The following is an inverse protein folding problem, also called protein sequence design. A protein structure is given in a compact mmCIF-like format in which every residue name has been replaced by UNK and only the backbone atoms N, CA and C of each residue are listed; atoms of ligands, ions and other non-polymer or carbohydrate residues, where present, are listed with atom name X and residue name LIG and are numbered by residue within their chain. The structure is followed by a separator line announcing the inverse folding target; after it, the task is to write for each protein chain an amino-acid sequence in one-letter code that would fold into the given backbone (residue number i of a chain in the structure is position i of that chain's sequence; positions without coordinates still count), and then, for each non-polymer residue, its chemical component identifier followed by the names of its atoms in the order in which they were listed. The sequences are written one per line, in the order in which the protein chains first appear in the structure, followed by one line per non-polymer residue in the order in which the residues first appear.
data_IF_946912502645
#
_entry.id   IF_946912502645
#
_cell.length_a   1.000
_cell.length_b   1.000
_cell.length_c   1.000
_cell.angle_alpha   90.00
_cell.angle_beta   90.00
_cell.angle_gamma   90.00
#
_symmetry.space_group_name_H-M   'P 1'
#
loop_
_entity.id
_entity.type
_entity.pdbx_description
1 polymer ?
#
# COMPACT_ATOMS: atom_id res chain seq x y z
N UNK A 1 11.72 -9.59 11.66
CA UNK A 1 12.69 -9.58 12.87
C UNK A 1 12.08 -10.27 13.89
N UNK A 2 11.02 -9.34 14.27
CA UNK A 2 10.49 -9.13 16.25
C UNK A 2 9.26 -11.15 15.95
N UNK A 3 8.77 -11.53 14.80
CA UNK A 3 8.33 -12.69 15.00
C UNK A 3 9.44 -13.57 15.18
N UNK A 4 10.17 -13.34 14.07
CA UNK A 4 11.28 -14.25 14.14
C UNK A 4 12.44 -14.30 15.49
N UNK A 5 12.52 -13.65 16.09
CA UNK A 5 12.97 -13.35 17.48
C UNK A 5 12.32 -13.63 18.64
N UNK A 6 10.97 -13.89 18.67
CA UNK A 6 9.80 -14.05 19.40
C UNK A 6 10.06 -15.49 19.43
N UNK A 7 9.72 -16.16 18.61
CA UNK A 7 10.28 -18.27 18.10
C UNK A 7 11.50 -17.81 18.58
N UNK A 8 12.46 -17.72 18.40
CA UNK A 8 13.77 -17.98 18.59
C UNK A 8 14.21 -17.97 19.89
N UNK A 9 13.53 -17.25 20.73
CA UNK A 9 14.13 -17.16 21.75
C UNK A 9 12.61 -17.36 22.84
N UNK A 10 11.58 -18.55 22.01
CA UNK A 10 10.38 -18.45 22.98
C UNK A 10 10.00 -17.21 23.71
N UNK A 11 9.66 -16.53 23.15
CA UNK A 11 9.79 -14.90 24.45
C UNK A 11 8.09 -15.14 24.74
N UNK A 12 7.09 -15.85 23.82
CA UNK A 12 6.07 -15.90 24.05
C UNK A 12 5.38 -14.63 23.97
N UNK A 13 5.61 -13.50 23.40
CA UNK A 13 5.22 -12.69 23.49
C UNK A 13 3.48 -12.54 22.37
N UNK A 14 2.30 -12.11 22.69
CA UNK A 14 1.39 -12.05 22.05
C UNK A 14 1.71 -11.05 20.58
N UNK A 15 0.57 -10.83 19.61
CA UNK A 15 0.85 -10.33 18.46
C UNK A 15 0.77 -8.78 18.71
N UNK A 16 -0.26 -8.44 19.96
CA UNK A 16 -0.31 -6.88 20.58
C UNK A 16 1.25 -6.21 21.44
N UNK A 17 1.88 -7.37 21.45
CA UNK A 17 2.85 -6.68 22.66
C UNK A 17 4.11 -6.73 21.37
N UNK A 18 4.20 -7.65 20.42
CA UNK A 18 4.88 -7.51 19.07
C UNK A 18 4.57 -6.46 18.43
N UNK A 19 2.39 -5.77 18.46
CA UNK A 19 2.58 -4.79 18.19
C UNK A 19 3.19 -3.37 18.85
N UNK A 20 2.97 -3.57 20.27
CA UNK A 20 3.59 -2.50 20.91
C UNK A 20 5.12 -2.04 20.70
N UNK A 21 5.84 -3.02 20.93
CA UNK A 21 7.48 -2.92 20.48
C UNK A 21 7.60 -2.57 19.01
N UNK A 22 6.50 -2.84 18.24
CA UNK A 22 7.14 -2.60 16.55
C UNK A 22 6.51 -0.95 16.71
N UNK A 23 5.62 -0.46 17.42
CA UNK A 23 5.41 0.89 17.52
C UNK A 23 6.45 2.36 17.84
N UNK A 24 7.34 1.27 18.67
CA UNK A 24 8.37 2.37 19.47
C UNK A 24 9.43 1.75 18.19
N UNK A 25 9.59 1.43 17.34
CA UNK A 25 10.62 1.34 15.98
C UNK A 25 10.24 1.88 14.75
N UNK A 26 8.70 2.02 14.53
CA UNK A 26 8.65 3.13 13.90
C UNK A 26 7.51 2.59 13.28
N UNK A 27 6.11 3.62 12.54
CA UNK A 27 4.64 3.80 12.25
C UNK A 27 4.40 2.50 11.49
N UNK A 28 4.86 2.21 10.57
CA UNK A 28 4.81 0.79 9.60
C UNK A 28 4.80 -0.68 10.09
N UNK A 29 5.50 -0.44 11.45
CA UNK A 29 5.91 -1.73 12.02
C UNK A 29 4.87 -2.66 12.38
N UNK A 30 3.72 -1.83 13.36
CA UNK A 30 2.88 -2.90 13.92
C UNK A 30 1.95 -3.44 12.43
N UNK A 31 1.56 -2.80 11.64
CA UNK A 31 0.58 -3.04 10.26
C UNK A 31 1.70 -4.63 9.18
N UNK A 32 3.00 -3.91 9.31
CA UNK A 32 3.25 -5.30 8.93
C UNK A 32 3.74 -6.22 9.56
N UNK A 33 3.41 -6.32 11.02
CA UNK A 33 2.97 -7.34 11.86
C UNK A 33 1.97 -8.19 11.42
N UNK A 34 0.59 -7.30 11.60
CA UNK A 34 -0.54 -7.48 11.65
C UNK A 34 -0.42 -8.40 9.95
N UNK A 35 -0.55 -7.58 8.72
CA UNK A 35 -0.85 -7.88 7.64
C UNK A 35 -2.17 -7.38 7.45
N UNK A 36 -2.56 -8.34 5.83
CA UNK A 36 -3.86 -8.21 5.92
C UNK A 36 -4.02 -6.75 4.93
N UNK A 37 -5.81 -6.50 5.16
CA UNK A 37 -6.52 -5.46 5.09
C UNK A 37 -6.98 -4.63 6.23
N UNK A 38 -6.62 -3.59 6.76
CA UNK A 38 -6.39 -2.67 7.75
C UNK A 38 -6.63 -1.23 7.35
N UNK A 39 -7.49 -0.59 8.23
CA UNK A 39 -8.22 0.56 8.55
C UNK A 39 -6.97 1.28 9.26
N UNK A 40 -5.75 1.86 8.91
CA UNK A 40 -4.94 2.55 9.71
C UNK A 40 -5.24 4.19 10.11
N UNK A 41 -4.84 4.37 11.11
CA UNK A 41 -5.20 6.08 11.76
C UNK A 41 -4.20 6.41 12.92
N UNK A 42 -4.00 7.44 13.42
CA UNK A 42 -3.09 8.29 14.42
C UNK A 42 -1.86 8.26 13.92
N UNK A 43 -0.72 8.11 14.06
CA UNK A 43 0.54 7.89 13.37
C UNK A 43 1.05 6.20 13.11
N UNK A 44 -0.39 5.93 12.63
CA UNK A 44 0.36 4.34 12.22
C UNK A 44 -0.02 3.10 13.18
N UNK A 45 -0.50 4.02 14.29
CA UNK A 45 -0.74 2.75 15.93
C UNK A 45 -1.61 2.50 16.09
N UNK A 46 -2.95 2.92 15.00
CA UNK A 46 -4.62 2.40 15.66
C UNK A 46 -4.90 1.80 14.28
N UNK A 47 -4.45 0.54 14.67
CA UNK A 47 -4.88 -0.91 13.38
C UNK A 47 -6.29 -1.09 13.84
N UNK A 48 -6.89 -1.20 12.28
CA UNK A 48 -8.36 -1.70 12.60
C UNK A 48 -8.43 -2.94 11.43
N UNK A 49 -8.39 -4.57 11.49
CA UNK A 49 -8.25 -5.36 10.70
C UNK A 49 -9.87 -5.34 10.20
N UNK A 50 -9.65 -5.24 8.86
CA UNK A 50 -10.67 -4.85 7.43
C UNK A 50 -10.98 -6.74 7.41
N UNK A 51 -11.84 -6.93 6.41
CA UNK A 51 -12.15 -8.30 5.56
C UNK A 51 -11.03 -8.17 4.52
N UNK A 52 -10.51 -9.12 3.93
CA UNK A 52 -9.78 -9.53 3.01
C UNK A 52 -9.84 -8.56 1.50
N UNK A 53 -9.04 -7.92 0.99
CA UNK A 53 -8.91 -7.05 -0.06
C UNK A 53 -9.44 -8.27 -1.15
N UNK A 54 -10.76 -7.07 -1.94
CA UNK A 54 -11.59 -7.78 -3.44
C UNK A 54 -10.49 -8.84 -4.04
N UNK A 55 -10.71 -9.81 -4.58
CA UNK A 55 -9.78 -10.17 -5.46
C UNK A 55 -9.10 -9.73 -6.85
N UNK A 56 -8.01 -9.61 -6.62
CA UNK A 56 -7.18 -8.19 -7.63
C UNK A 56 -5.66 -8.44 -7.90
N UNK A 57 -4.96 -8.07 -8.87
CA UNK A 57 -3.72 -8.05 -9.48
C UNK A 57 -3.35 -6.52 -8.91
N UNK A 58 -1.60 -6.05 -8.38
CA UNK A 58 -1.42 -5.26 -8.35
C UNK A 58 0.09 -5.42 -9.33
N UNK A 59 0.11 -4.50 -10.16
CA UNK A 59 1.24 -3.81 -10.70
C UNK A 59 1.93 -2.43 -9.98
N UNK A 60 3.60 -2.77 -9.40
CA UNK A 60 3.90 -1.78 -8.64
C UNK A 60 4.80 -1.45 -9.70
N UNK A 61 5.19 0.00 -9.69
CA UNK A 61 5.94 0.74 -10.22
C UNK A 61 7.07 1.48 -9.15
N UNK A 62 8.49 0.79 -8.92
CA UNK A 62 9.09 2.13 -8.56
C UNK A 62 10.50 3.04 -9.11
N UNK A 63 10.05 4.28 -9.66
CA UNK A 63 10.78 5.14 -10.27
C UNK A 63 11.98 5.30 -9.50
N UNK A 64 13.31 5.89 -10.70
CA UNK A 64 14.26 6.17 -9.78
C UNK A 64 14.62 7.20 -8.81
N UNK A 65 13.04 8.28 -9.30
CA UNK A 65 13.33 9.27 -7.98
C UNK A 65 12.94 9.15 -6.82
N UNK A 66 13.49 9.66 -6.17
CA UNK A 66 12.75 9.84 -4.36
C UNK A 66 12.37 11.11 -3.88
N UNK A 67 10.97 10.56 -3.25
CA UNK A 67 10.56 11.74 -2.70
C UNK A 67 10.78 11.89 -1.16
N UNK A 68 10.84 12.92 -0.73
CA UNK A 68 11.67 12.96 0.92
C UNK A 68 9.88 13.48 1.56
N UNK A 69 10.04 12.26 2.60
CA UNK A 69 8.49 11.81 3.30
C UNK A 69 8.27 13.42 4.09
N UNK A 70 9.43 14.00 4.33
CA UNK A 70 9.17 14.97 5.26
C UNK A 70 8.62 16.41 4.30
N UNK A 71 9.04 16.25 3.24
CA UNK A 71 9.14 17.38 2.43
C UNK A 71 7.93 17.72 1.85
N UNK A 72 7.28 16.34 1.78
CA UNK A 72 5.78 15.91 0.96
C UNK A 72 4.85 16.39 1.85
N UNK A 73 4.82 16.20 3.43
CA UNK A 73 4.03 16.36 4.46
C UNK A 73 4.39 18.12 3.91
N UNK A 74 5.17 18.63 4.83
CA UNK A 74 5.31 19.88 4.57
C UNK A 74 4.70 20.68 3.11
N UNK A 75 4.71 19.96 2.33
CA UNK A 75 3.93 21.05 1.11
C UNK A 75 2.82 20.69 1.32
N UNK A 76 1.99 19.75 1.56
CA UNK A 76 0.59 19.07 2.13
C UNK A 76 0.46 20.12 3.40
N UNK A 77 0.92 20.67 4.46
CA UNK A 77 0.72 21.55 4.83
C UNK A 77 0.48 23.03 4.64
N UNK A 78 1.53 23.52 3.40
CA UNK A 78 1.38 24.66 2.95
C UNK A 78 0.26 25.20 2.02
N UNK A 79 -0.48 23.77 1.40
CA UNK A 79 -1.04 23.86 0.20
C UNK A 79 -2.65 23.95 0.67
N UNK A 80 -2.63 23.89 2.02
CA UNK A 80 -4.28 23.90 2.73
C UNK A 80 -5.35 22.53 2.43
N UNK A 81 -6.42 22.88 2.26
CA UNK A 81 -7.10 21.78 2.25
C UNK A 81 -7.15 21.02 1.11
N UNK A 82 -6.33 19.66 0.57
CA UNK A 82 -6.38 19.09 -0.24
C UNK A 82 -7.45 18.27 -0.27
N UNK A 83 -8.30 17.47 -1.73
CA UNK A 83 -9.75 16.91 -1.86
C UNK A 83 -8.88 15.29 -0.48
N UNK A 84 -9.51 14.93 0.04
CA UNK A 84 -9.18 13.84 0.68
C UNK A 84 -10.01 12.66 0.28
N UNK A 85 -9.70 11.15 0.00
CA UNK A 85 -10.12 10.05 -0.11
C UNK A 85 -11.22 9.96 0.91
N UNK A 86 -12.17 9.12 0.41
CA UNK A 86 -13.15 8.66 1.16
C UNK A 86 -12.86 7.41 1.97
N UNK A 87 -12.33 7.70 2.95
CA UNK A 87 -11.89 5.86 3.37
C UNK A 87 -13.05 5.36 4.32
N UNK A 88 -14.06 5.97 4.39
CA UNK A 88 -15.23 5.18 4.91
C UNK A 88 -15.98 4.35 3.57
N UNK A 89 -16.03 5.05 2.36
CA UNK A 89 -16.79 4.36 1.57
C UNK A 89 -15.97 3.33 0.39
N UNK A 90 -14.54 3.51 1.12
CA UNK A 90 -13.80 2.44 0.55
C UNK A 90 -13.43 1.10 1.50
N UNK A 91 -13.52 1.64 2.96
CA UNK A 91 -14.08 0.46 3.89
C UNK A 91 -15.37 -0.09 3.59
N UNK A 92 -16.21 0.37 3.37
CA UNK A 92 -17.18 -0.22 2.82
C UNK A 92 -17.55 -0.77 1.92
N UNK A 93 -17.27 -0.72 0.66
CA UNK A 93 -16.65 -1.19 -0.83
C UNK A 93 -15.90 -2.77 -0.19
N UNK A 94 -15.31 -2.18 0.64
CA UNK A 94 -14.04 -3.74 0.93
C UNK A 94 -14.78 -4.89 1.77
N UNK A 95 -16.11 -4.31 2.42
CA UNK A 95 -16.82 -5.23 3.50
C UNK A 95 -17.42 -6.09 2.09
N UNK A 96 -17.81 -4.88 1.39
CA UNK A 96 -19.04 -5.87 0.31
C UNK A 96 -18.51 -6.49 -0.74
N UNK A 97 -16.81 -6.74 -0.81
CA UNK A 97 -16.10 -7.30 -1.79
C UNK A 97 -16.41 -6.86 -3.49
N UNK A 98 -16.55 -5.36 -3.59
CA UNK A 98 -16.48 -4.58 -4.47
C UNK A 98 -15.60 -3.91 -4.86
N UNK A 99 -14.57 -4.65 -5.58
CA UNK A 99 -13.31 -3.88 -6.43
C UNK A 99 -13.53 -2.87 -6.90
N UNK A 100 -14.42 -2.35 -7.66
CA UNK A 100 -14.90 -1.25 -8.62
C UNK A 100 -15.19 -0.17 -7.37
N UNK A 101 -15.49 -0.16 -6.97
CA UNK A 101 -16.35 0.75 -5.45
C UNK A 101 -15.10 1.07 -4.61
N UNK A 102 -14.37 0.10 -4.21
CA UNK A 102 -13.16 0.04 -3.74
C UNK A 102 -12.01 0.97 -4.19
N UNK A 103 -11.80 0.80 -5.73
CA UNK A 103 -11.04 1.80 -6.32
C UNK A 103 -11.41 2.92 -7.15
N UNK A 104 -13.11 2.77 -6.80
CA UNK A 104 -13.62 4.49 -7.09
C UNK A 104 -13.18 5.56 -5.90
N UNK A 105 -13.28 4.92 -4.89
CA UNK A 105 -13.10 5.41 -3.39
C UNK A 105 -11.44 5.40 -3.33
N UNK A 106 -10.77 5.25 -3.57
CA UNK A 106 -9.14 5.51 -2.81
C UNK A 106 -8.77 6.63 -3.93
N UNK A 107 -7.83 6.77 -3.28
CA UNK A 107 -7.22 8.18 -3.31
C UNK A 107 -5.55 8.66 -2.41
N UNK A 108 -4.84 9.17 -2.96
CA UNK A 108 -3.84 9.85 -2.31
C UNK A 108 -3.80 11.44 -1.69
N UNK A 109 -4.30 11.81 -1.15
CA UNK A 109 -3.73 13.28 -0.72
C UNK A 109 -2.43 13.60 -0.71
N UNK A 110 -1.45 13.13 -0.67
CA UNK A 110 0.00 13.36 -0.83
C UNK A 110 0.25 13.56 -2.41
N UNK A 111 -0.54 12.86 -2.80
CA UNK A 111 -0.03 12.53 -4.82
C UNK A 111 0.15 14.02 -5.32
N UNK A 112 -1.40 14.96 -4.79
CA UNK A 112 -1.19 16.34 -5.34
C UNK A 112 0.25 17.33 -4.95
N UNK A 113 0.56 16.70 -3.65
CA UNK A 113 2.09 17.30 -3.55
C UNK A 113 3.45 17.29 -3.54
N UNK A 114 3.06 15.97 -4.08
CA UNK A 114 4.46 14.78 -4.19
C UNK A 114 5.49 16.61 -5.44
N UNK A 115 4.84 16.67 -6.35
CA UNK A 115 5.45 17.57 -7.13
C UNK A 115 6.56 16.61 -8.66
N UNK A 116 5.93 15.31 -8.57
CA UNK A 116 7.04 13.93 -9.23
C UNK A 116 5.91 13.80 -10.49
N UNK A 117 6.46 14.54 -11.54
CA UNK A 117 6.02 14.47 -12.72
C UNK A 117 5.86 13.11 -13.29
N UNK A 118 7.16 12.53 -12.47
CA UNK A 118 7.04 11.26 -13.17
C UNK A 118 6.15 9.74 -12.43
N UNK A 119 5.84 10.35 -11.56
CA UNK A 119 4.21 9.48 -11.01
C UNK A 119 3.50 9.34 -11.69
N UNK A 120 2.85 10.57 -12.03
CA UNK A 120 1.35 10.87 -12.99
C UNK A 120 1.78 10.00 -14.17
N UNK A 121 3.23 10.53 -15.05
CA UNK A 121 3.57 9.34 -15.95
C UNK A 121 3.32 7.82 -15.99
N UNK A 122 3.30 7.53 -14.82
CA UNK A 122 3.39 6.12 -14.34
C UNK A 122 2.03 5.57 -14.00
N UNK A 123 1.27 6.55 -13.30
CA UNK A 123 -0.34 6.53 -13.41
C UNK A 123 -0.88 6.43 -14.62
N UNK A 124 -0.56 7.14 -16.04
CA UNK A 124 -1.31 7.79 -16.94
C UNK A 124 -0.64 5.98 -17.60
N UNK A 125 0.49 5.36 -17.75
CA UNK A 125 0.88 4.15 -18.63
C UNK A 125 -0.07 2.96 -17.88
N UNK A 126 -0.18 2.93 -16.35
CA UNK A 126 -0.87 1.76 -15.78
C UNK A 126 -2.32 1.75 -16.30
N UNK A 127 -2.84 2.82 -15.95
CA UNK A 127 -4.41 3.54 -16.76
C UNK A 127 -4.53 2.88 -18.10
N UNK A 128 -3.60 3.31 -18.96
CA UNK A 128 -3.47 3.02 -20.13
C UNK A 128 -3.17 1.19 -20.69
N UNK A 129 -2.86 0.89 -19.80
CA UNK A 129 -2.99 -0.83 -19.72
C UNK A 129 -4.14 -1.31 -19.07
N UNK A 130 -5.17 -0.44 -18.76
CA UNK A 130 -6.73 -1.13 -18.45
C UNK A 130 -6.40 -1.55 -16.50
N UNK A 131 -5.36 -0.77 -16.21
CA UNK A 131 -5.33 -0.81 -14.70
C UNK A 131 -7.23 -0.41 -14.35
N UNK A 132 -7.63 -0.65 -13.29
CA UNK A 132 -9.12 0.08 -12.73
C UNK A 132 -8.25 0.92 -11.53
N UNK A 133 -7.85 1.66 -11.09
CA UNK A 133 -7.45 2.58 -10.73
C UNK A 133 -5.61 2.34 -10.74
N UNK A 134 -4.98 3.83 -10.62
CA UNK A 134 -3.59 3.88 -10.31
C UNK A 134 -3.43 5.38 -9.16
N UNK A 135 -2.38 4.30 -8.66
CA UNK A 135 -2.28 5.89 -7.29
C UNK A 135 -0.91 5.81 -7.12
N UNK A 136 -0.11 6.97 -6.69
CA UNK A 136 0.97 6.63 -6.13
C UNK A 136 0.51 6.50 -4.16
N UNK A 137 1.65 5.44 -3.86
CA UNK A 137 1.49 4.99 -2.45
C UNK A 137 2.29 5.66 -1.75
N UNK A 138 1.69 5.72 -0.39
CA UNK A 138 2.34 7.06 0.77
C UNK A 138 2.82 7.97 0.42
N UNK A 139 3.91 8.78 0.66
CA UNK A 139 4.66 9.86 0.15
C UNK A 139 5.07 9.79 -1.21
N UNK A 140 5.45 8.47 -1.90
CA UNK A 140 5.80 8.13 -3.03
C UNK A 140 7.47 7.67 -2.76
N UNK A 141 8.24 7.76 -3.59
CA UNK A 141 7.57 8.10 -5.42
C UNK A 141 7.08 6.70 -6.06
N UNK A 142 6.89 5.33 -5.65
CA UNK A 142 6.32 4.31 -5.90
C UNK A 142 5.14 4.54 -6.11
N UNK A 143 4.31 3.98 -7.53
CA UNK A 143 2.85 4.75 -7.69
C UNK A 143 2.45 2.33 -7.84
N UNK A 144 1.25 2.25 -7.86
CA UNK A 144 0.23 1.52 -7.95
C UNK A 144 -0.90 0.94 -8.95
N UNK A 145 -1.25 0.06 -9.68
CA UNK A 145 -2.37 -0.31 -10.93
C UNK A 145 -3.04 -1.14 -10.36
N UNK A 146 -4.27 -1.77 -9.97
CA UNK A 146 -5.04 -2.56 -9.58
C UNK A 146 -5.45 -2.69 -10.64
N UNK A 147 -5.84 -4.16 -11.24
CA UNK A 147 -6.08 -4.56 -11.83
C UNK A 147 -7.15 -6.24 -11.29
N UNK A 148 -8.12 -6.20 -12.77
CA UNK A 148 -9.24 -7.20 -12.21
C UNK A 148 -9.08 -8.45 -12.66
N UNK A 149 -8.14 -8.59 -13.72
CA UNK A 149 -7.20 -9.70 -14.11
C UNK A 149 -6.27 -9.72 -14.31
N UNK A 150 -5.32 -10.98 -14.04
CA UNK A 150 -4.20 -11.31 -14.33
C UNK A 150 -3.38 -11.07 -15.68
N UNK A 151 -3.99 -11.24 -17.22
CA UNK A 151 -3.69 -11.32 -18.14
C UNK A 151 -3.28 -9.99 -18.31
N UNK A 152 -4.00 -8.73 -18.50
CA UNK A 152 -3.82 -7.08 -18.46
C UNK A 152 -2.97 -7.45 -17.24
N UNK A 153 -2.31 -7.67 -15.70
CA UNK A 153 -1.89 -6.96 -15.24
C UNK A 153 -0.34 -7.37 -15.58
N UNK A 154 -0.26 -9.13 -16.13
CA UNK A 154 1.13 -9.14 -16.62
C UNK A 154 1.48 -8.38 -17.67
N UNK A 155 0.37 -8.04 -18.85
CA UNK A 155 0.83 -7.60 -20.55
C UNK A 155 1.22 -5.70 -19.57
N UNK A 156 0.80 -5.03 -18.64
CA UNK A 156 1.15 -4.21 -18.05
C UNK A 156 2.76 -3.88 -17.25
N UNK A 157 2.73 -4.80 -16.23
CA UNK A 157 3.65 -5.46 -16.10
C UNK A 157 5.31 -5.27 -17.02
N UNK A 158 4.84 -6.15 -18.12
CA UNK A 158 5.99 -6.22 -19.26
C UNK A 158 6.06 -4.79 -20.23
N UNK A 159 5.18 -4.21 -20.50
CA UNK A 159 4.98 -2.67 -20.26
C UNK A 159 6.23 -1.70 -20.38
N UNK A 160 5.70 -1.80 -18.45
CA UNK A 160 6.02 -0.76 -17.91
C UNK A 160 7.57 -1.59 -17.37
N UNK A 161 7.93 -2.27 -17.53
CA UNK A 161 9.46 -2.96 -17.67
C UNK A 161 10.36 -2.18 -18.30
N UNK A 162 9.71 -1.53 -19.96
CA UNK A 162 10.22 -1.28 -20.83
C UNK A 162 11.18 -0.17 -20.55
N UNK A 163 10.81 0.54 -19.43
CA UNK A 163 10.96 2.16 -19.35
C UNK A 163 11.29 2.21 -17.75
N UNK A 164 11.16 1.03 -16.91
CA UNK A 164 11.56 0.98 -15.49
C UNK A 164 12.22 -0.09 -14.99
N UNK A 165 13.44 0.11 -14.41
CA UNK A 165 13.77 -1.30 -13.82
C UNK A 165 12.97 -1.87 -12.63
N UNK A 166 12.17 -1.40 -12.34
CA UNK A 166 11.61 -2.06 -11.14
C UNK A 166 9.85 -2.14 -10.90
N UNK A 167 9.43 -3.11 -11.44
CA UNK A 167 8.16 -3.11 -11.99
C UNK A 167 7.84 -4.74 -11.23
N UNK A 168 6.96 -4.84 -10.47
CA UNK A 168 6.72 -5.73 -9.89
C UNK A 168 4.94 -6.30 -10.01
N UNK A 169 4.77 -7.18 -10.10
CA UNK A 169 3.80 -7.91 -10.07
C UNK A 169 3.00 -8.56 -8.30
N UNK A 170 2.34 -8.00 -8.19
CA UNK A 170 2.12 -8.95 -6.63
C UNK A 170 0.60 -9.41 -6.45
N UNK A 171 0.06 -9.65 -5.50
CA UNK A 171 -1.52 -10.04 -4.77
C UNK A 171 -1.29 -9.38 -3.73
N UNK A 172 -3.04 -9.26 -3.38
CA UNK A 172 -3.31 -9.35 -1.31
C UNK A 172 -2.74 -10.28 -0.62
N UNK A 173 -1.64 -10.16 0.50
CA UNK A 173 -1.70 -11.27 1.39
C UNK A 173 -3.13 -11.31 2.22
N UNK A 174 -3.20 -12.13 3.01
CA UNK A 174 -3.90 -12.25 4.32
C UNK A 174 -3.79 -12.11 5.69
N UNK A 175 -2.37 -12.00 6.14
CA UNK A 175 -1.64 -11.97 7.02
C UNK A 175 -0.18 -11.32 6.83
N UNK A 176 0.85 -11.12 8.09
CA UNK A 176 2.09 -10.17 8.01
C UNK A 176 2.91 -10.95 7.69
N UNK A 177 4.05 -10.98 8.89
CA UNK A 177 4.80 -11.71 9.54
C UNK A 177 4.79 -12.84 10.04
N UNK A 178 4.85 -14.26 9.33
CA UNK A 178 4.79 -15.38 10.47
C UNK A 178 6.34 -16.22 10.26
N UNK A 179 6.21 -17.38 11.38
CA UNK A 179 7.02 -18.03 11.00
C UNK A 179 6.83 -19.67 10.15
N UNK A 180 7.50 -19.62 9.08
CA UNK A 180 7.32 -21.35 8.36
C UNK A 180 7.55 -22.41 9.04
N UNK A 181 6.87 -23.61 8.67
CA UNK A 181 7.12 -24.57 9.09
C UNK A 181 8.75 -25.26 8.49
N UNK A 182 9.41 -25.75 9.51
CA UNK A 182 10.65 -26.60 9.43
C UNK A 182 9.93 -27.46 8.24
N UNK A 183 10.80 -27.64 6.90
CA UNK A 183 11.10 -29.06 6.59
C UNK A 183 12.04 -29.77 6.54
#
# INVERSE_FOLDING_TARGET
VLVGLNELYNAQLSMSELCAIGASIGADVPFALMGGTCRVKGVGDLIKPLPPCPDCWFVVVMPSVGISTPEAFKRYDIMGSPVHPDCERQEQAIRENDLAAMCTAAGNALEHCSGAVETAAICKQLNAQGAVTSLMTGSGAAVFGVFDDEQKAKQAQQALQAGYDQVYLARPVRGGARVLPRH
#
